data_IF_109767187290
#
_entry.id   IF_109767187290
#
_cell.length_a   1.000
_cell.length_b   1.000
_cell.length_c   1.000
_cell.angle_alpha   90.00
_cell.angle_beta   90.00
_cell.angle_gamma   90.00
#
_symmetry.space_group_name_H-M   'P 1'
#
loop_
_entity.id
_entity.type
_entity.pdbx_description
1 polymer ?
#
# COMPACT_ATOMS: atom_id res chain seq x y z
N UNK A 1 15.26 -0.62 32.61
CA UNK A 1 15.84 -0.87 31.62
C UNK A 1 15.14 -1.35 30.86
N UNK A 2 14.43 -2.82 31.26
CA UNK A 2 13.55 -3.88 30.91
C UNK A 2 12.33 -2.89 30.13
N UNK A 3 11.68 -2.45 30.74
CA UNK A 3 10.18 -1.45 30.39
C UNK A 3 10.61 -0.67 29.27
N UNK A 4 11.76 -0.49 28.87
CA UNK A 4 11.93 0.38 27.69
C UNK A 4 11.76 -0.65 26.09
N UNK A 5 12.78 -2.06 26.51
CA UNK A 5 13.06 -3.06 25.83
C UNK A 5 11.32 -3.63 25.47
N UNK A 6 10.90 -3.80 26.66
CA UNK A 6 9.28 -3.95 26.66
C UNK A 6 8.35 -3.14 26.29
N UNK A 7 8.74 -1.88 25.91
CA UNK A 7 7.80 -0.68 25.08
C UNK A 7 8.18 -0.62 23.39
N UNK A 8 10.03 -1.15 23.40
CA UNK A 8 10.46 -1.40 21.60
C UNK A 8 9.50 -2.67 21.03
N UNK A 9 9.50 -3.50 22.33
CA UNK A 9 8.55 -5.01 22.06
C UNK A 9 6.97 -4.76 21.51
N UNK A 10 6.46 -3.77 22.42
CA UNK A 10 5.32 -3.76 22.16
C UNK A 10 4.82 -2.88 20.79
N UNK A 11 5.84 -1.84 20.91
CA UNK A 11 5.73 -1.53 19.27
C UNK A 11 5.88 -2.25 18.09
N UNK A 12 6.96 -2.81 18.25
CA UNK A 12 7.34 -3.84 16.94
C UNK A 12 6.05 -4.54 16.83
N UNK A 13 5.57 -4.90 17.92
CA UNK A 13 4.33 -6.60 17.64
C UNK A 13 3.39 -5.90 17.32
N UNK A 14 2.91 -4.01 17.58
CA UNK A 14 1.58 -3.55 17.22
C UNK A 14 1.77 -3.27 15.50
N UNK A 15 3.47 -2.58 15.15
CA UNK A 15 3.14 -2.51 13.66
C UNK A 15 3.65 -3.85 12.86
N UNK A 16 3.67 -5.10 13.45
CA UNK A 16 3.79 -6.54 12.58
C UNK A 16 1.92 -6.44 12.36
N UNK A 17 1.21 -5.97 13.52
CA UNK A 17 -0.16 -6.68 13.27
C UNK A 17 -1.05 -5.38 12.14
N UNK A 18 -0.16 -3.84 12.07
CA UNK A 18 -0.70 -3.41 11.00
C UNK A 18 -0.54 -4.13 9.94
N UNK A 19 1.14 -4.36 9.94
CA UNK A 19 1.59 -5.00 8.15
C UNK A 19 0.66 -6.03 8.01
N UNK A 20 0.23 -7.41 8.89
CA UNK A 20 -0.78 -7.84 8.97
C UNK A 20 -2.29 -7.40 7.68
N UNK A 21 -2.73 -6.32 9.01
CA UNK A 21 -3.87 -5.95 7.93
C UNK A 21 -4.06 -5.21 7.33
N UNK A 22 -2.53 -4.56 6.27
CA UNK A 22 -2.13 -3.91 4.97
C UNK A 22 -2.05 -5.16 4.28
N UNK A 23 -1.55 -6.11 4.27
CA UNK A 23 -1.72 -6.96 3.44
C UNK A 23 -2.96 -7.95 3.38
N UNK A 24 -3.91 -8.00 4.26
CA UNK A 24 -5.37 -8.62 3.70
C UNK A 24 -6.10 -7.44 3.37
N UNK A 25 -5.66 -6.11 3.86
CA UNK A 25 -6.42 -4.94 2.47
C UNK A 25 -5.62 -4.64 1.54
N UNK A 26 -4.85 -5.26 0.82
CA UNK A 26 -4.29 -5.64 -0.67
C UNK A 26 -5.04 -7.04 -0.95
N UNK A 27 -4.99 -7.91 -0.43
CA UNK A 27 -5.87 -9.08 -1.21
C UNK A 27 -7.18 -8.97 -1.62
N UNK A 28 -7.64 -8.06 -0.68
CA UNK A 28 -9.26 -7.37 -1.24
C UNK A 28 -9.00 -6.61 -2.32
N UNK A 29 -8.56 -5.72 -2.28
CA UNK A 29 -8.08 -4.71 -3.77
C UNK A 29 -8.08 -5.49 -4.79
N UNK A 30 -6.90 -6.70 -4.52
CA UNK A 30 -6.68 -7.56 -5.29
C UNK A 30 -7.72 -8.80 -6.31
N UNK A 31 -8.80 -8.95 -5.13
CA UNK A 31 -10.50 -9.53 -5.25
C UNK A 31 -11.20 -8.39 -5.83
N UNK A 32 -11.43 -7.17 -5.42
CA UNK A 32 -12.03 -6.10 -5.95
C UNK A 32 -12.24 -5.60 -7.52
N UNK A 33 -10.58 -5.40 -7.84
CA UNK A 33 -9.79 -5.41 -8.98
C UNK A 33 -10.28 -6.23 -9.94
N UNK A 34 -10.39 -7.79 -9.68
CA UNK A 34 -10.80 -8.91 -10.56
C UNK A 34 -11.81 -8.81 -10.65
N UNK A 35 -13.24 -8.45 -10.10
CA UNK A 35 -14.40 -8.60 -9.51
C UNK A 35 -15.07 -7.28 -10.50
N UNK A 36 -14.28 -6.24 -10.48
CA UNK A 36 -15.03 -4.90 -11.15
C UNK A 36 -15.70 -4.21 -10.04
N UNK A 37 -15.39 -4.11 -8.82
CA UNK A 37 -16.42 -4.14 -7.50
C UNK A 37 -15.35 -2.40 -7.32
N UNK A 38 -16.30 -1.44 -7.65
CA UNK A 38 -15.57 0.08 -7.42
C UNK A 38 -15.60 0.06 -6.41
N UNK A 39 -16.49 -0.33 -4.99
CA UNK A 39 -17.45 0.54 -4.07
C UNK A 39 -16.09 -0.33 -2.97
N UNK A 40 -16.12 -1.99 -2.97
CA UNK A 40 -14.70 -2.71 -1.97
C UNK A 40 -13.74 -2.16 -2.53
N UNK A 41 -13.28 -1.47 -4.13
CA UNK A 41 -11.96 -1.01 -4.21
C UNK A 41 -11.61 0.20 -3.30
N UNK A 42 -12.59 1.13 -3.67
CA UNK A 42 -12.41 2.23 -2.41
C UNK A 42 -12.49 2.34 -1.35
N UNK A 43 -12.97 1.54 -0.20
CA UNK A 43 -13.05 0.81 0.63
C UNK A 43 -11.64 0.48 1.16
N UNK A 44 -11.29 -1.10 0.77
CA UNK A 44 -9.72 -1.32 0.45
C UNK A 44 -8.68 -0.32 0.47
N UNK A 45 -8.90 1.16 -0.77
CA UNK A 45 -7.91 1.70 -0.11
C UNK A 45 -7.79 2.92 0.53
N UNK A 46 -9.13 3.28 1.32
CA UNK A 46 -9.23 4.05 2.36
C UNK A 46 -8.61 3.40 3.54
N UNK A 47 -8.72 2.24 3.53
CA UNK A 47 -8.25 1.13 4.66
C UNK A 47 -6.73 0.98 4.52
N UNK A 48 -6.39 1.03 3.72
CA UNK A 48 -5.05 1.08 3.36
C UNK A 48 -4.22 2.29 4.01
N UNK A 49 -4.79 3.49 3.68
CA UNK A 49 -4.79 4.70 3.86
C UNK A 49 -4.64 4.88 5.19
N UNK A 50 -5.71 4.89 6.05
CA UNK A 50 -5.91 4.78 7.31
C UNK A 50 -4.52 3.90 8.20
N UNK A 51 -4.38 2.75 7.86
CA UNK A 51 -3.18 1.72 8.52
C UNK A 51 -1.81 1.86 8.26
N UNK A 52 -1.86 2.74 6.93
CA UNK A 52 -0.30 3.38 6.65
C UNK A 52 0.18 4.52 7.57
N UNK A 53 -0.84 5.49 8.08
CA UNK A 53 -0.86 6.66 8.60
C UNK A 53 -0.82 5.71 10.89
N UNK A 54 -1.22 4.92 10.93
CA UNK A 54 -1.08 4.29 11.86
C UNK A 54 0.23 3.58 12.27
N UNK A 55 0.88 3.20 11.41
CA UNK A 55 2.15 2.64 11.06
C UNK A 55 3.60 3.63 11.43
N UNK A 56 2.99 4.79 10.35
CA UNK A 56 3.46 6.25 10.01
C UNK A 56 4.12 6.28 11.65
N UNK A 57 2.80 6.46 12.32
CA UNK A 57 3.09 7.04 13.79
C UNK A 57 3.78 5.77 14.91
N UNK A 58 3.52 4.74 14.73
CA UNK A 58 4.54 3.59 15.04
C UNK A 58 5.81 3.67 15.02
N UNK A 59 6.24 4.53 13.70
CA UNK A 59 7.51 4.24 13.53
C UNK A 59 8.18 5.40 14.12
N UNK A 60 7.77 6.45 14.21
CA UNK A 60 7.65 7.50 15.25
C UNK A 60 8.43 7.32 16.51
N UNK A 61 7.26 6.12 17.27
CA UNK A 61 7.35 5.88 18.68
C UNK A 61 8.23 4.30 18.64
N UNK A 62 8.81 4.20 17.66
CA UNK A 62 9.80 3.18 17.32
C UNK A 62 11.29 3.74 17.39
N UNK A 63 11.44 4.78 16.77
CA UNK A 63 12.63 5.25 16.73
C UNK A 63 12.96 6.04 18.32
N UNK A 64 11.84 7.01 19.36
CA UNK A 64 11.68 7.42 20.57
C UNK A 64 12.01 6.37 20.87
N UNK A 65 11.31 4.90 21.32
CA UNK A 65 12.29 3.91 22.27
C UNK A 65 13.51 3.66 21.95
N UNK A 66 13.50 3.79 20.50
CA UNK A 66 15.52 3.47 20.27
C UNK A 66 16.06 4.70 20.55
N UNK A 67 15.98 6.15 20.62
CA UNK A 67 17.01 6.68 21.14
C UNK A 67 16.97 6.74 22.84
N UNK A 68 15.63 6.09 23.33
CA UNK A 68 15.94 6.34 24.63
C UNK A 68 16.58 5.27 25.30
N UNK A 69 16.72 3.78 24.59
CA UNK A 69 17.62 2.72 24.75
C UNK A 69 19.51 2.72 23.92
N UNK A 70 19.46 3.84 23.53
CA UNK A 70 20.64 4.66 23.52
C UNK A 70 21.45 5.43 24.22
N UNK A 71 20.70 6.28 24.76
CA UNK A 71 21.02 6.59 25.78
C UNK A 71 21.39 6.49 27.17
N UNK A 72 20.28 4.84 27.68
CA UNK A 72 20.24 4.66 28.40
C UNK A 72 21.59 2.99 28.57
N UNK A 73 21.89 2.64 27.34
CA UNK A 73 23.19 2.10 27.39
C UNK A 73 24.61 2.63 26.70
N UNK A 74 24.56 4.03 26.67
CA UNK A 74 25.78 4.96 26.05
C UNK A 74 26.33 4.75 25.03
N UNK A 75 25.20 3.98 24.27
CA UNK A 75 25.38 3.77 22.39
C UNK A 75 25.32 5.13 22.07
N UNK A 76 26.24 5.47 20.89
CA UNK A 76 26.24 6.67 20.05
C UNK A 76 24.36 6.42 18.98
N UNK A 77 24.03 7.85 18.33
CA UNK A 77 23.08 8.26 17.83
C UNK A 77 23.22 6.70 16.79
N UNK A 78 21.87 6.32 16.31
CA UNK A 78 21.79 5.66 15.25
C UNK A 78 22.45 4.00 15.27
N UNK A 79 22.63 3.85 16.71
CA UNK A 79 23.15 2.41 16.99
C UNK A 79 22.24 1.55 16.89
N UNK A 80 22.92 0.57 15.61
CA UNK A 80 22.04 -0.44 15.28
C UNK A 80 21.32 -1.41 16.69
N UNK A 81 19.94 -1.93 15.93
CA UNK A 81 19.12 -2.98 16.63
C UNK A 81 20.33 -4.07 17.37
N UNK A 82 21.27 -4.35 16.54
CA UNK A 82 22.15 -5.44 17.04
C UNK A 82 22.84 -5.22 18.53
N UNK A 83 23.48 -3.72 18.14
CA UNK A 83 23.89 -3.12 19.23
C UNK A 83 23.20 -2.88 20.56
N UNK A 84 22.33 -2.29 20.56
CA UNK A 84 20.72 -2.17 21.43
C UNK A 84 20.85 -3.36 21.46
N UNK A 85 20.37 -5.01 21.28
CA UNK A 85 19.62 -5.87 22.01
C UNK A 85 20.96 -6.54 22.34
N UNK A 86 22.71 -6.65 22.48
CA UNK A 86 23.43 -6.76 23.10
C UNK A 86 23.39 -6.59 24.47
N UNK A 87 22.67 -5.29 24.88
CA UNK A 87 22.68 -4.52 26.46
C UNK A 87 21.20 -5.19 26.36
N UNK A 88 20.54 -6.29 25.74
CA UNK A 88 19.17 -6.95 26.60
C UNK A 88 19.47 -7.96 26.94
N UNK A 89 18.25 -7.96 28.31
CA UNK A 89 17.75 -9.43 28.78
C UNK A 89 17.78 -10.72 27.55
N UNK A 90 18.65 -12.02 28.06
CA UNK A 90 18.12 -13.14 27.28
C UNK A 90 16.93 -13.41 26.35
N UNK A 91 16.06 -13.51 27.55
CA UNK A 91 14.84 -13.99 26.99
C UNK A 91 13.80 -12.67 26.13
N UNK A 92 14.42 -11.43 26.54
CA UNK A 92 13.61 -10.23 25.92
C UNK A 92 14.58 -10.23 24.39
N UNK A 93 16.10 -10.19 24.20
CA UNK A 93 16.52 -10.24 23.03
C UNK A 93 16.30 -11.30 21.97
N UNK A 94 15.76 -12.99 22.82
CA UNK A 94 15.44 -13.48 21.25
C UNK A 94 14.00 -13.26 20.70
N UNK A 95 13.21 -12.55 21.83
CA UNK A 95 11.75 -12.17 21.28
C UNK A 95 11.96 -11.23 20.43
N UNK A 96 12.56 -10.00 20.60
CA UNK A 96 12.87 -8.76 19.71
C UNK A 96 13.42 -9.43 18.15
N UNK A 97 14.65 -10.75 18.40
CA UNK A 97 15.17 -11.05 16.92
C UNK A 97 14.09 -11.54 16.36
N UNK A 98 13.00 -12.70 16.81
CA UNK A 98 12.57 -13.31 15.80
C UNK A 98 11.48 -12.24 15.50
N UNK A 99 10.82 -11.76 16.35
CA UNK A 99 9.56 -10.39 16.23
C UNK A 99 10.35 -9.78 14.38
N UNK A 100 11.80 -9.41 14.92
CA UNK A 100 12.23 -8.41 13.52
C UNK A 100 12.39 -8.94 12.75
N UNK A 101 12.61 -10.31 12.32
CA UNK A 101 12.17 -11.39 11.29
C UNK A 101 11.64 -11.60 10.86
N UNK A 102 10.23 -11.75 11.29
CA UNK A 102 8.82 -11.85 11.22
C UNK A 102 8.44 -10.79 10.13
N UNK A 103 8.81 -9.25 10.91
CA UNK A 103 8.27 -8.10 10.78
C UNK A 103 8.85 -8.06 8.95
N UNK A 104 10.43 -8.58 8.93
CA UNK A 104 11.06 -8.26 7.77
C UNK A 104 10.48 -8.85 6.63
N UNK A 105 9.63 -10.24 6.72
CA UNK A 105 9.30 -11.49 5.83
C UNK A 105 7.92 -10.72 5.09
N UNK A 106 7.11 -10.27 6.66
CA UNK A 106 5.81 -9.48 6.23
C UNK A 106 5.46 -8.43 5.58
N UNK A 107 6.78 -7.63 5.51
CA UNK A 107 6.92 -6.58 4.71
C UNK A 107 7.68 -6.73 3.57
N UNK A 108 8.32 -7.81 3.42
CA UNK A 108 8.73 -8.25 2.05
C UNK A 108 7.14 -9.00 0.99
N UNK A 109 6.85 -9.60 2.03
CA UNK A 109 5.32 -9.97 1.24
C UNK A 109 4.43 -8.90 0.74
N UNK A 110 4.58 -7.42 1.77
CA UNK A 110 2.89 -6.51 1.19
C UNK A 110 3.78 -6.01 0.03
N UNK A 111 5.07 -5.35 0.14
CA UNK A 111 5.51 -4.81 -1.09
C UNK A 111 5.78 -5.93 -2.11
N UNK A 112 5.75 -7.06 -2.13
CA UNK A 112 5.18 -7.98 -3.00
C UNK A 112 3.56 -7.99 -3.54
N UNK A 113 2.89 -8.18 -2.63
CA UNK A 113 1.41 -8.06 -3.36
C UNK A 113 1.11 -6.75 -3.63
N UNK A 114 2.07 -5.09 -3.61
CA UNK A 114 1.58 -4.35 -3.65
C UNK A 114 1.83 -3.78 -5.13
N UNK A 115 3.41 -4.54 -5.45
CA UNK A 115 3.57 -4.97 -6.99
C UNK A 115 2.61 -5.27 -7.81
N UNK A 116 2.30 -6.33 -7.49
CA UNK A 116 1.17 -7.29 -8.18
C UNK A 116 -0.05 -6.04 -8.27
N UNK A 117 -0.79 -5.39 -7.47
CA UNK A 117 -2.06 -4.55 -7.20
C UNK A 117 -1.23 -3.27 -7.97
N UNK A 118 0.13 -2.87 -7.68
CA UNK A 118 0.22 -1.53 -8.96
C UNK A 118 0.47 -2.17 -10.56
N UNK A 119 0.89 -3.41 -10.65
CA UNK A 119 0.77 -3.58 -12.25
C UNK A 119 -1.00 -4.09 -12.71
N UNK A 120 -1.37 -4.56 -11.96
CA UNK A 120 -3.35 -4.60 -12.21
C UNK A 120 -4.14 -3.45 -12.63
N UNK A 121 -4.01 -2.87 -11.70
CA UNK A 121 -4.50 -0.95 -11.86
C UNK A 121 -3.85 -0.56 -13.30
N UNK A 122 -2.39 -0.62 -13.81
CA UNK A 122 -1.91 0.07 -14.85
C UNK A 122 -2.22 -0.52 -16.00
N UNK A 123 -2.56 -2.00 -16.05
CA UNK A 123 -2.68 -2.62 -17.24
C UNK A 123 -4.42 -2.67 -17.54
N UNK A 124 -5.42 -2.59 -16.53
CA UNK A 124 -6.98 -2.22 -16.62
C UNK A 124 -7.15 -1.05 -16.67
N UNK A 125 -6.33 -0.17 -16.41
CA UNK A 125 -6.19 1.84 -17.07
C UNK A 125 -5.96 1.63 -18.90
N UNK A 126 -4.83 0.90 -19.38
CA UNK A 126 -4.36 0.16 -20.42
C UNK A 126 -5.56 0.15 -21.38
N UNK A 127 -5.75 -0.70 -20.88
CA UNK A 127 -7.43 -1.78 -21.73
C UNK A 127 -8.42 -0.78 -21.62
N UNK A 128 -8.91 0.22 -20.63
CA UNK A 128 -9.79 0.91 -20.34
C UNK A 128 -9.67 2.08 -21.58
N UNK A 129 -8.79 2.54 -21.91
CA UNK A 129 -8.38 3.45 -22.68
C UNK A 129 -8.58 2.94 -24.28
N UNK A 130 -7.18 1.79 -24.33
CA UNK A 130 -7.88 1.16 -25.25
C UNK A 130 -9.15 0.93 -25.82
N UNK A 131 -10.08 0.60 -25.23
CA UNK A 131 -11.41 0.40 -25.13
C UNK A 131 -12.17 1.74 -25.63
N UNK A 132 -12.08 3.10 -24.76
CA UNK A 132 -12.56 4.08 -25.42
C UNK A 132 -11.86 4.32 -26.34
N UNK A 133 -10.96 4.25 -26.83
CA UNK A 133 -10.20 4.35 -28.45
C UNK A 133 -10.77 4.33 -29.21
N UNK A 134 -10.96 2.84 -28.90
CA UNK A 134 -11.87 1.81 -30.04
C UNK A 134 -13.20 2.19 -30.60
N UNK A 135 -13.69 2.59 -29.64
CA UNK A 135 -15.03 3.17 -29.28
C UNK A 135 -15.18 4.68 -29.46
N UNK A 136 -14.62 5.44 -30.00
CA UNK A 136 -14.42 6.84 -30.53
C UNK A 136 -14.53 7.42 -29.46
N UNK A 137 -14.06 7.66 -28.15
CA UNK A 137 -13.98 8.51 -27.24
C UNK A 137 -12.62 8.93 -27.18
N UNK A 138 -11.72 8.85 -28.32
CA UNK A 138 -10.62 9.44 -28.64
C UNK A 138 -10.47 10.11 -29.94
N UNK A 139 -11.33 11.30 -30.10
CA UNK A 139 -11.00 12.44 -31.08
C UNK A 139 -11.28 12.26 -32.78
N UNK A 140 -12.22 12.19 -32.99
CA UNK A 140 -12.48 13.27 -34.50
C UNK A 140 -14.02 14.11 -34.40
N UNK A 141 -13.04 15.25 -33.54
CA UNK A 141 -14.55 16.63 -34.37
C UNK A 141 -13.18 17.03 -35.88
N UNK A 142 -13.51 16.45 -36.92
CA UNK A 142 -13.78 16.95 -38.18
C UNK A 142 -14.32 18.33 -38.41
N UNK A 143 -13.01 19.28 -37.94
CA UNK A 143 -13.19 20.28 -38.40
C UNK A 143 -13.73 20.51 -39.79
N UNK A 144 -14.84 20.42 -40.51
CA UNK A 144 -14.80 21.25 -41.70
C UNK A 144 -13.73 22.77 -42.12
N UNK A 145 -13.04 22.41 -43.14
CA UNK A 145 -12.29 23.22 -43.67
C UNK A 145 -12.88 24.75 -43.60
N UNK A 146 -14.69 24.71 -43.14
CA UNK A 146 -14.91 26.57 -42.88
C UNK A 146 -15.95 26.69 -42.21
N UNK A 147 -15.44 26.04 -40.84
CA UNK A 147 -15.56 26.45 -39.47
C UNK A 147 -17.12 26.40 -39.25
N UNK A 148 -18.40 24.99 -40.01
CA UNK A 148 -19.68 24.80 -39.62
C UNK A 148 -19.61 23.36 -39.20
N UNK A 149 -20.21 23.61 -37.66
CA UNK A 149 -20.82 22.36 -37.05
C UNK A 149 -21.63 21.65 -37.67
N UNK A 150 -21.63 20.69 -38.49
CA UNK A 150 -22.48 20.10 -38.87
C UNK A 150 -22.56 18.72 -37.85
N UNK A 151 -24.23 19.08 -36.90
CA UNK A 151 -24.86 17.24 -36.47
C UNK A 151 -25.13 16.68 -37.81
N UNK A 152 -24.09 15.46 -37.86
CA UNK A 152 -24.38 14.03 -37.94
C UNK A 152 -25.63 13.10 -37.76
N UNK A 153 -26.31 13.92 -38.08
CA UNK A 153 -28.20 12.74 -37.60
C UNK A 153 -27.61 11.28 -38.53
N UNK A 154 -27.27 10.46 -37.09
CA UNK A 154 -27.25 9.00 -37.78
C UNK A 154 -28.34 8.78 -38.79
N UNK A 155 -27.90 8.32 -39.93
CA UNK A 155 -29.34 7.28 -40.37
C UNK A 155 -29.98 6.45 -39.90
N UNK A 156 -31.41 6.71 -39.80
CA UNK A 156 -32.08 5.89 -39.62
C UNK A 156 -31.52 4.15 -40.32
N UNK A 157 -32.25 3.22 -39.48
CA UNK A 157 -31.79 1.89 -40.03
C UNK A 157 -32.54 1.30 -40.75
N UNK A 158 -32.74 1.19 -42.00
CA UNK A 158 -33.28 0.94 -42.96
C UNK A 158 -33.90 -0.40 -42.88
N UNK A 159 -34.65 -1.06 -41.79
CA UNK A 159 -35.78 -2.05 -41.96
C UNK A 159 -36.29 -2.23 -42.95
N UNK A 160 -36.21 -3.17 -44.05
CA UNK A 160 -37.53 -4.11 -44.88
C UNK A 160 -38.26 -3.28 -45.85
N UNK A 161 -38.05 -3.49 -47.08
CA UNK A 161 -38.84 -4.84 -47.82
C UNK A 161 -38.04 -5.16 -48.82
#
# INVERSE_FOLDING_TARGET
MEDLFARLYEVLQRQKEIVGQLYESVEKQIGALRDADLEALMVAVQGQANLAGELARLEDARHAAQAALEAALGLGPDATLRQILAGAPEDIRDRLKTLGEELRDDLAALREANNVCRLMTRRALEFNTRVLQAVGYGGETTYGAGGEVRQLIPPAVNRTV
#
